data_IF_801516409716
#
_entry.id   IF_801516409716
#
_cell.length_a   1.000
_cell.length_b   1.000
_cell.length_c   1.000
_cell.angle_alpha   90.00
_cell.angle_beta   90.00
_cell.angle_gamma   90.00
#
_symmetry.space_group_name_H-M   'P 1'
#
loop_
_entity.id
_entity.type
_entity.pdbx_description
1 polymer ?
#
# COMPACT_ATOMS: atom_id res chain seq x y z
N UNK A 1 -44.64 18.61 -35.31
CA UNK A 1 -43.65 19.75 -35.77
C UNK A 1 -42.42 19.27 -34.68
N UNK A 2 -41.26 18.83 -35.38
CA UNK A 2 -40.28 18.23 -34.33
C UNK A 2 -39.75 19.14 -33.74
N UNK A 3 -39.80 18.22 -32.11
CA UNK A 3 -38.72 19.10 -31.16
C UNK A 3 -37.65 18.65 -31.60
N UNK A 4 -36.64 20.08 -31.90
CA UNK A 4 -35.25 19.95 -32.55
C UNK A 4 -34.77 19.07 -30.90
N UNK A 5 -34.34 18.20 -31.08
CA UNK A 5 -33.53 17.38 -29.42
C UNK A 5 -31.95 18.72 -29.80
N UNK A 6 -31.92 19.68 -29.28
CA UNK A 6 -31.02 20.43 -29.22
C UNK A 6 -30.01 19.46 -28.58
N UNK A 7 -28.47 18.90 -29.85
CA UNK A 7 -27.61 18.23 -29.19
C UNK A 7 -26.91 19.02 -28.11
N UNK A 8 -27.24 19.22 -27.34
CA UNK A 8 -26.53 19.91 -26.28
C UNK A 8 -24.81 19.42 -25.94
N UNK A 9 -24.30 19.96 -27.14
CA UNK A 9 -22.84 19.75 -27.52
C UNK A 9 -21.90 20.09 -25.79
N UNK A 10 -20.55 19.55 -25.85
CA UNK A 10 -20.05 19.63 -24.40
C UNK A 10 -19.65 21.31 -24.89
N UNK A 11 -20.18 22.24 -24.00
CA UNK A 11 -19.00 23.10 -23.75
C UNK A 11 -17.83 23.38 -24.01
N UNK A 12 -17.07 22.69 -23.08
CA UNK A 12 -16.02 22.73 -23.41
C UNK A 12 -15.08 21.20 -24.05
N UNK A 13 -14.70 20.88 -24.51
CA UNK A 13 -13.55 19.66 -25.45
C UNK A 13 -12.04 20.05 -25.61
N UNK A 14 -11.56 19.90 -24.97
CA UNK A 14 -10.00 20.00 -25.01
C UNK A 14 -9.18 18.41 -25.31
N UNK A 15 -8.33 18.43 -25.84
CA UNK A 15 -7.36 17.40 -26.28
C UNK A 15 -5.92 17.64 -25.79
N UNK A 16 -5.33 16.78 -25.43
CA UNK A 16 -4.07 17.16 -24.49
C UNK A 16 -3.25 15.74 -25.09
N UNK A 17 -1.82 15.95 -26.01
CA UNK A 17 -0.94 15.29 -26.20
C UNK A 17 0.23 15.39 -25.72
N UNK A 18 0.70 14.57 -25.24
CA UNK A 18 2.14 14.69 -24.60
C UNK A 18 3.05 13.39 -24.96
N UNK A 19 4.03 13.93 -25.20
CA UNK A 19 5.32 12.71 -25.32
C UNK A 19 6.61 13.30 -24.82
N UNK A 20 7.16 12.69 -23.97
CA UNK A 20 8.18 12.53 -23.21
C UNK A 20 9.71 11.61 -23.60
N UNK A 21 10.29 12.25 -23.97
CA UNK A 21 11.80 11.39 -24.29
C UNK A 21 12.76 11.31 -23.86
N UNK A 22 13.68 11.09 -22.70
CA UNK A 22 14.96 11.56 -22.31
C UNK A 22 16.07 10.35 -22.29
N UNK A 23 17.15 9.98 -22.68
CA UNK A 23 18.25 9.51 -22.46
C UNK A 23 18.46 9.41 -20.85
N UNK A 24 18.64 10.39 -20.00
CA UNK A 24 18.67 11.19 -19.24
C UNK A 24 18.42 11.45 -18.35
N UNK A 25 18.11 11.81 -16.77
CA UNK A 25 17.25 12.33 -15.57
C UNK A 25 16.59 13.63 -15.85
N UNK A 26 15.50 13.95 -16.43
CA UNK A 26 15.17 15.45 -16.54
C UNK A 26 14.19 15.88 -15.12
N UNK A 27 14.71 16.84 -14.82
CA UNK A 27 13.66 17.56 -13.69
C UNK A 27 12.29 18.06 -13.92
N UNK A 28 11.44 17.74 -13.84
CA UNK A 28 10.15 18.19 -14.24
C UNK A 28 9.43 18.67 -12.96
N UNK A 29 9.22 19.01 -11.58
CA UNK A 29 9.21 19.36 -10.77
C UNK A 29 10.10 19.51 -10.01
N UNK A 30 9.56 19.94 -8.62
CA UNK A 30 10.76 20.05 -7.44
C UNK A 30 10.76 18.57 -7.21
N UNK A 31 11.68 17.72 -6.68
CA UNK A 31 12.19 16.67 -6.55
C UNK A 31 12.09 15.72 -7.40
N UNK A 32 11.39 15.95 -8.26
CA UNK A 32 11.18 15.03 -9.57
C UNK A 32 12.16 15.06 -10.88
N UNK A 33 12.70 14.21 -10.63
CA UNK A 33 13.33 13.71 -12.27
C UNK A 33 13.14 12.66 -13.42
N UNK A 34 12.89 12.65 -14.23
CA UNK A 34 11.95 11.47 -15.14
C UNK A 34 13.07 11.27 -16.25
N UNK A 35 13.41 9.90 -16.63
CA UNK A 35 14.71 9.52 -17.50
C UNK A 35 13.42 8.47 -18.18
N UNK A 36 13.94 8.32 -19.67
CA UNK A 36 13.12 7.03 -20.84
C UNK A 36 12.22 7.90 -20.88
N UNK A 37 11.09 7.11 -21.36
CA UNK A 37 9.95 7.55 -22.06
C UNK A 37 8.38 6.79 -21.89
N UNK A 38 7.50 8.08 -21.98
CA UNK A 38 5.81 7.98 -21.83
C UNK A 38 5.26 9.11 -23.19
N UNK A 39 3.99 8.30 -23.11
CA UNK A 39 3.37 9.06 -24.11
C UNK A 39 1.82 9.47 -23.46
N UNK A 40 1.54 10.17 -23.44
CA UNK A 40 -0.13 10.59 -22.50
C UNK A 40 -1.03 11.32 -23.83
N UNK A 41 -1.79 10.68 -23.73
CA UNK A 41 -3.60 11.11 -24.80
C UNK A 41 -4.79 11.19 -23.49
N UNK A 42 -5.04 12.77 -23.65
CA UNK A 42 -5.78 12.86 -22.24
C UNK A 42 -6.60 13.71 -22.88
N UNK A 43 -7.97 13.70 -23.08
CA UNK A 43 -9.19 14.77 -23.08
C UNK A 43 -9.73 15.31 -21.87
N UNK A 44 -9.88 16.69 -21.99
CA UNK A 44 -11.01 17.07 -21.20
C UNK A 44 -12.13 17.68 -21.40
N UNK A 45 -13.63 17.36 -21.32
CA UNK A 45 -14.26 17.89 -21.82
C UNK A 45 -16.05 17.94 -20.42
N UNK A 46 -16.71 18.76 -20.71
CA UNK A 46 -17.86 18.73 -19.90
C UNK A 46 -18.79 17.62 -20.70
N UNK A 47 -19.80 17.23 -18.95
CA UNK A 47 -20.87 16.63 -20.07
C UNK A 47 -21.78 17.04 -20.68
N UNK A 48 -22.46 15.98 -21.70
CA UNK A 48 -23.78 17.32 -22.75
C UNK A 48 -24.53 17.46 -21.67
N UNK A 49 -24.92 16.21 -20.60
CA UNK A 49 -26.45 16.99 -19.86
C UNK A 49 -26.35 17.60 -18.42
N UNK A 50 -24.99 17.93 -18.08
CA UNK A 50 -24.73 18.99 -17.15
C UNK A 50 -23.20 19.30 -17.22
N UNK A 51 -23.17 20.38 -17.74
CA UNK A 51 -21.83 21.21 -18.50
C UNK A 51 -20.75 21.71 -17.01
N UNK A 52 -21.55 22.24 -16.07
CA UNK A 52 -20.86 21.72 -14.75
C UNK A 52 -20.36 20.40 -13.90
N UNK A 53 -20.12 19.79 -14.78
CA UNK A 53 -19.34 18.12 -14.47
C UNK A 53 -18.23 18.12 -15.52
N UNK A 54 -17.33 18.41 -14.92
CA UNK A 54 -15.53 17.87 -16.09
C UNK A 54 -15.60 16.53 -16.37
N UNK A 55 -15.02 16.01 -17.36
CA UNK A 55 -15.07 14.24 -17.62
C UNK A 55 -12.88 14.36 -17.87
N UNK A 56 -12.25 13.70 -17.23
CA UNK A 56 -11.15 13.82 -17.22
C UNK A 56 -10.70 12.54 -17.81
N UNK A 57 -10.59 11.88 -18.86
CA UNK A 57 -10.14 10.38 -19.54
C UNK A 57 -8.85 11.00 -20.38
N UNK A 58 -8.66 9.39 -20.75
CA UNK A 58 -7.04 9.09 -21.44
C UNK A 58 -6.36 7.81 -20.86
N UNK A 59 -5.49 8.21 -21.38
CA UNK A 59 -4.20 6.86 -21.02
C UNK A 59 -2.53 7.73 -21.07
N UNK A 60 -1.84 6.85 -20.30
CA UNK A 60 -0.53 7.00 -19.94
C UNK A 60 0.23 5.85 -20.26
N UNK A 61 0.91 5.66 -21.44
CA UNK A 61 1.21 4.38 -21.90
C UNK A 61 3.01 5.13 -21.42
N UNK A 62 3.66 4.46 -20.85
CA UNK A 62 4.91 4.00 -19.96
C UNK A 62 5.74 2.48 -20.86
N UNK A 63 6.97 3.05 -21.97
CA UNK A 63 7.54 1.97 -22.71
C UNK A 63 8.45 1.47 -21.97
N UNK A 64 9.37 2.60 -20.77
CA UNK A 64 10.63 2.34 -20.26
C UNK A 64 10.42 3.68 -19.72
N UNK A 65 9.86 4.37 -18.37
CA UNK A 65 9.87 5.44 -17.45
C UNK A 65 10.55 5.01 -16.53
N UNK A 66 11.65 5.95 -15.82
CA UNK A 66 12.32 6.03 -14.95
C UNK A 66 12.36 7.12 -14.51
N UNK A 67 11.92 7.14 -12.93
CA UNK A 67 11.55 8.24 -11.91
C UNK A 67 12.42 8.50 -10.78
N UNK A 68 13.34 9.50 -10.86
CA UNK A 68 13.81 9.66 -9.34
C UNK A 68 12.65 10.69 -8.34
N UNK A 69 12.98 10.33 -6.86
CA UNK A 69 11.92 11.34 -5.90
C UNK A 69 12.67 11.49 -5.15
N UNK A 70 13.59 12.41 -4.91
CA UNK A 70 14.17 13.66 -3.85
C UNK A 70 15.73 12.66 -4.31
N UNK A 71 16.56 11.95 -3.34
CA UNK A 71 17.58 12.03 -3.28
C UNK A 71 17.81 10.15 -2.85
N UNK A 72 16.17 10.27 -2.38
CA UNK A 72 16.50 8.63 -1.16
C UNK A 72 15.33 8.16 -2.38
N UNK A 73 14.23 8.24 -2.91
CA UNK A 73 13.79 7.07 -4.31
C UNK A 73 13.94 7.19 -5.35
N UNK A 74 14.29 5.76 -6.23
CA UNK A 74 14.55 5.61 -7.11
C UNK A 74 13.15 4.56 -8.11
N UNK A 75 12.76 4.94 -8.98
CA UNK A 75 11.67 3.89 -9.49
C UNK A 75 12.50 3.77 -11.06
N UNK A 76 12.51 2.33 -11.72
CA UNK A 76 13.50 1.66 -12.75
C UNK A 76 12.10 0.58 -13.61
N UNK A 77 12.26 1.39 -14.92
CA UNK A 77 11.92 0.60 -15.47
C UNK A 77 10.40 0.07 -15.47
N UNK A 78 9.36 1.17 -15.58
CA UNK A 78 8.03 1.61 -15.74
C UNK A 78 7.29 1.31 -17.03
N UNK A 79 6.55 -0.05 -17.16
CA UNK A 79 5.98 -0.23 -18.59
C UNK A 79 4.83 -0.41 -18.19
N UNK A 80 3.90 -0.43 -19.44
CA UNK A 80 2.46 -0.63 -19.03
C UNK A 80 1.70 0.70 -19.91
N UNK A 81 0.13 0.14 -20.01
CA UNK A 81 -0.64 1.74 -20.34
C UNK A 81 -1.47 1.74 -19.14
N UNK A 82 -1.85 2.91 -18.36
CA UNK A 82 -2.50 3.40 -17.24
C UNK A 82 -3.84 4.28 -17.87
N UNK A 83 -4.90 3.51 -18.63
CA UNK A 83 -6.41 4.07 -18.74
C UNK A 83 -6.82 5.14 -17.78
N UNK A 84 -7.31 5.91 -17.43
CA UNK A 84 -7.82 6.65 -16.57
C UNK A 84 -9.32 7.98 -16.88
N UNK A 85 -10.08 7.52 -16.08
CA UNK A 85 -11.60 8.56 -16.08
C UNK A 85 -11.59 9.47 -14.72
N UNK A 86 -11.33 10.30 -14.36
CA UNK A 86 -12.12 11.13 -13.21
C UNK A 86 -13.24 12.18 -14.06
N UNK A 87 -14.27 12.50 -12.52
CA UNK A 87 -14.99 13.27 -13.12
C UNK A 87 -15.03 14.25 -11.58
N UNK A 88 -15.29 15.56 -12.35
CA UNK A 88 -15.13 16.77 -11.35
C UNK A 88 -15.77 17.64 -11.18
N UNK A 89 -16.77 18.29 -10.50
CA UNK A 89 -17.97 18.66 -10.39
C UNK A 89 -17.22 20.14 -10.05
N UNK A 90 -17.70 21.08 -11.02
CA UNK A 90 -16.81 22.53 -11.24
C UNK A 90 -17.77 23.63 -9.97
N UNK A 91 -18.98 23.48 -9.74
CA UNK A 91 -19.72 24.41 -9.20
C UNK A 91 -19.53 24.03 -7.92
N UNK A 92 -19.76 22.59 -7.58
CA UNK A 92 -19.18 22.42 -5.75
C UNK A 92 -17.13 22.19 -5.43
N UNK A 93 -16.60 22.88 -6.89
CA UNK A 93 -15.22 21.61 -6.81
C UNK A 93 -14.79 20.47 -5.98
N UNK A 94 -15.45 19.72 -6.62
CA UNK A 94 -15.38 18.37 -5.98
C UNK A 94 -15.33 17.30 -6.97
N UNK A 95 -14.40 16.46 -6.38
CA UNK A 95 -14.72 15.48 -7.23
C UNK A 95 -15.91 14.32 -7.30
N UNK A 96 -16.58 13.73 -8.50
CA UNK A 96 -17.58 13.09 -8.39
C UNK A 96 -17.22 11.54 -8.46
N UNK A 97 -17.21 11.12 -7.06
CA UNK A 97 -16.99 9.76 -6.85
C UNK A 97 -18.10 9.18 -7.84
N UNK A 98 -17.59 7.76 -7.81
CA UNK A 98 -19.10 6.83 -8.56
C UNK A 98 -19.64 6.07 -7.29
N UNK A 99 -20.37 6.29 -7.04
CA UNK A 99 -21.49 5.40 -5.89
C UNK A 99 -21.90 4.19 -6.62
N UNK A 100 -21.12 3.87 -7.23
CA UNK A 100 -20.98 2.30 -7.58
C UNK A 100 -19.97 1.52 -7.06
N UNK A 101 -20.86 0.57 -5.88
CA UNK A 101 -20.39 -0.20 -5.47
C UNK A 101 -19.01 -0.69 -5.64
N UNK A 102 -18.26 -0.32 -4.16
CA UNK A 102 -17.08 -1.23 -3.95
C UNK A 102 -16.63 -2.46 -5.27
N UNK A 103 -15.69 -2.42 -6.15
CA UNK A 103 -15.64 -4.22 -6.36
C UNK A 103 -15.17 -4.86 -5.69
N UNK A 104 -16.15 -5.89 -5.98
CA UNK A 104 -16.02 -7.39 -5.02
C UNK A 104 -14.63 -7.05 -3.95
N UNK A 105 -14.93 -6.95 -2.76
CA UNK A 105 -13.32 -7.22 -2.26
C UNK A 105 -13.01 -8.77 -2.62
N UNK A 106 -12.45 -8.82 -3.78
CA UNK A 106 -12.24 -10.19 -4.68
C UNK A 106 -10.59 -10.77 -3.77
N UNK A 107 -11.35 -12.06 -3.24
CA UNK A 107 -10.33 -13.06 -2.61
C UNK A 107 -9.99 -13.19 -3.35
N UNK A 108 -8.28 -12.97 -2.77
CA UNK A 108 -7.46 -13.39 -3.77
C UNK A 108 -6.98 -15.00 -4.35
N UNK A 109 -7.81 -15.71 -4.10
CA UNK A 109 -7.19 -17.38 -4.44
C UNK A 109 -7.96 -17.26 -5.97
N UNK A 110 -8.56 -16.39 -6.75
CA UNK A 110 -9.54 -16.51 -7.61
C UNK A 110 -9.01 -16.19 -8.60
N UNK A 111 -8.39 -15.09 -8.23
CA UNK A 111 -8.47 -13.68 -9.37
C UNK A 111 -7.54 -14.05 -10.43
N UNK A 112 -6.54 -14.64 -10.38
CA UNK A 112 -5.65 -15.17 -11.73
C UNK A 112 -6.40 -16.08 -12.51
N UNK A 113 -8.12 -16.87 -11.93
CA UNK A 113 -8.48 -17.42 -12.92
C UNK A 113 -9.96 -16.25 -13.56
N UNK A 114 -9.45 -15.21 -13.40
CA UNK A 114 -11.24 -14.16 -13.64
C UNK A 114 -10.69 -12.90 -14.67
N UNK A 115 -8.95 -13.11 -14.22
CA UNK A 115 -8.12 -11.86 -15.17
C UNK A 115 -8.74 -12.00 -16.48
N UNK A 116 -9.00 -12.89 -17.44
CA UNK A 116 -9.04 -12.52 -18.68
C UNK A 116 -11.07 -12.17 -18.78
N UNK A 117 -11.94 -12.64 -17.81
CA UNK A 117 -13.08 -11.67 -17.82
C UNK A 117 -13.09 -10.18 -17.58
N UNK A 118 -12.24 -9.82 -16.08
CA UNK A 118 -12.05 -8.60 -15.34
C UNK A 118 -11.45 -8.00 -16.67
N UNK A 119 -10.24 -8.00 -17.04
CA UNK A 119 -10.07 -6.96 -18.55
C UNK A 119 -11.32 -6.66 -19.46
N UNK A 120 -12.42 -7.54 -19.40
CA UNK A 120 -13.18 -7.04 -20.61
C UNK A 120 -14.63 -6.43 -19.59
N UNK A 121 -14.60 -6.30 -18.60
CA UNK A 121 -15.61 -6.17 -17.65
C UNK A 121 -15.47 -4.68 -16.98
N UNK A 122 -13.95 -4.59 -16.28
CA UNK A 122 -14.20 -3.38 -15.23
C UNK A 122 -13.11 -2.64 -16.13
N UNK A 123 -13.91 -1.14 -16.46
CA UNK A 123 -13.33 0.11 -16.95
C UNK A 123 -12.34 0.49 -16.78
N UNK A 124 -11.21 0.86 -17.46
CA UNK A 124 -10.13 1.78 -17.19
C UNK A 124 -9.49 0.44 -17.16
N UNK A 125 -8.84 -0.75 -16.81
CA UNK A 125 -8.46 -1.78 -16.23
C UNK A 125 -6.67 -1.70 -17.11
N UNK A 126 -5.89 -2.17 -16.72
CA UNK A 126 -4.61 -1.79 -16.64
C UNK A 126 -3.77 -2.71 -16.55
N UNK A 127 -2.81 -3.33 -16.53
CA UNK A 127 -1.32 -4.01 -16.30
C UNK A 127 0.01 -2.62 -16.12
N UNK A 128 0.64 -2.64 -15.19
CA UNK A 128 1.47 -1.69 -14.91
C UNK A 128 2.83 -2.90 -14.28
N UNK A 129 3.65 -2.87 -14.84
CA UNK A 129 5.00 -3.40 -14.65
C UNK A 129 6.07 -2.22 -14.02
N UNK A 130 6.77 -2.76 -12.81
CA UNK A 130 8.08 -2.14 -12.41
C UNK A 130 8.89 -3.18 -11.85
N UNK A 131 10.50 -2.44 -12.44
CA UNK A 131 11.22 -3.87 -12.37
C UNK A 131 11.83 -3.64 -11.19
N UNK A 132 11.62 -2.57 -10.67
CA UNK A 132 12.56 -2.09 -9.14
C UNK A 132 12.22 -0.67 -8.44
N UNK A 133 11.44 -1.06 -7.38
CA UNK A 133 12.02 0.40 -6.60
C UNK A 133 12.43 0.45 -5.72
N UNK A 134 13.85 1.18 -5.93
CA UNK A 134 14.51 1.42 -4.77
C UNK A 134 14.03 2.75 -3.81
N UNK A 135 14.10 2.24 -2.61
CA UNK A 135 14.40 3.57 -1.17
C UNK A 135 15.39 3.38 -0.26
N UNK A 136 16.22 4.54 -0.37
CA UNK A 136 17.45 4.04 0.40
C UNK A 136 18.25 2.83 0.59
N UNK A 137 18.17 2.03 1.27
CA UNK A 137 19.13 0.71 1.51
C UNK A 137 18.11 -0.31 1.12
N UNK A 138 16.51 -0.21 1.11
CA UNK A 138 15.88 -0.95 0.64
C UNK A 138 15.22 -1.01 -1.48
N UNK A 139 15.44 -2.63 -1.39
CA UNK A 139 14.66 -2.68 -2.92
C UNK A 139 13.59 -3.66 -2.54
N UNK A 140 12.95 -3.47 -3.70
CA UNK A 140 11.51 -4.12 -4.20
C UNK A 140 11.62 -4.38 -5.60
N UNK A 141 11.43 -5.44 -5.63
CA UNK A 141 11.92 -5.97 -7.67
C UNK A 141 10.63 -6.87 -7.88
N UNK A 142 10.56 -6.86 -9.32
CA UNK A 142 9.68 -7.43 -10.39
C UNK A 142 8.11 -7.26 -9.36
N UNK A 143 7.83 -6.05 -9.57
CA UNK A 143 6.85 -5.48 -9.14
C UNK A 143 5.38 -5.65 -10.59
N UNK A 144 4.53 -6.17 -10.38
CA UNK A 144 3.15 -6.26 -11.18
C UNK A 144 1.88 -6.18 -10.67
N UNK A 145 1.67 -4.95 -10.81
CA UNK A 145 -0.02 -4.38 -10.58
C UNK A 145 -0.59 -4.41 -11.52
N UNK A 146 -2.07 -4.65 -11.62
CA UNK A 146 -3.00 -4.89 -12.43
C UNK A 146 -4.25 -3.84 -11.54
N UNK A 147 -4.80 -3.06 -12.18
CA UNK A 147 -5.11 -1.70 -11.58
C UNK A 147 -6.26 -1.41 -12.44
N UNK A 148 -7.21 -0.39 -11.84
CA UNK A 148 -8.28 0.48 -12.70
C UNK A 148 -8.00 1.63 -11.49
N UNK A 149 -8.32 2.74 -12.36
CA UNK A 149 -8.38 4.50 -12.20
C UNK A 149 -9.82 5.10 -12.49
N UNK A 150 -10.62 4.67 -11.54
CA UNK A 150 -11.90 5.46 -12.74
C UNK A 150 -12.44 6.02 -11.15
N UNK A 151 -13.06 7.49 -11.64
CA UNK A 151 -14.10 7.94 -10.97
C UNK A 151 -14.27 8.16 -9.31
N UNK A 152 -13.03 8.61 -8.81
CA UNK A 152 -12.71 8.52 -7.78
C UNK A 152 -12.41 7.16 -7.24
N UNK A 153 -12.01 6.09 -7.74
CA UNK A 153 -11.78 5.20 -7.42
C UNK A 153 -10.35 4.85 -7.77
N UNK A 154 -9.32 4.34 -7.31
CA UNK A 154 -8.32 3.68 -7.49
C UNK A 154 -8.34 2.41 -6.96
N UNK A 155 -8.63 1.37 -7.75
CA UNK A 155 -8.47 -0.60 -7.36
C UNK A 155 -7.05 -1.14 -7.77
N UNK A 156 -6.48 -2.00 -7.10
CA UNK A 156 -5.25 -2.60 -7.23
C UNK A 156 -5.96 -3.92 -7.00
N UNK A 157 -6.81 -4.49 -7.55
CA UNK A 157 -7.21 -6.29 -7.37
C UNK A 157 -5.98 -6.80 -6.92
N UNK A 158 -5.11 -6.78 -7.78
CA UNK A 158 -3.84 -7.74 -7.35
C UNK A 158 -2.25 -7.13 -8.37
N UNK A 159 -1.36 -7.16 -6.76
CA UNK A 159 -0.44 -7.02 -7.02
C UNK A 159 0.89 -7.60 -6.54
N UNK A 160 1.70 -8.16 -7.39
CA UNK A 160 2.61 -8.63 -6.84
C UNK A 160 4.09 -8.07 -7.20
N UNK A 161 4.78 -8.44 -5.68
CA UNK A 161 6.33 -7.81 -5.78
C UNK A 161 7.19 -9.19 -4.90
N UNK A 162 8.56 -8.85 -5.60
CA UNK A 162 9.99 -9.72 -4.74
C UNK A 162 10.49 -8.80 -3.60
N UNK A 163 10.56 -9.18 -2.40
CA UNK A 163 11.01 -8.38 -1.58
C UNK A 163 11.88 -9.54 -0.59
N UNK A 164 13.21 -9.52 -0.16
CA UNK A 164 14.60 -9.97 0.13
C UNK A 164 13.91 -11.70 -0.07
N UNK A 165 14.07 -12.16 -1.38
CA UNK A 165 13.82 -13.54 -1.81
C UNK A 165 12.28 -14.10 -1.31
N UNK A 166 11.82 -13.79 -0.43
CA UNK A 166 9.71 -13.69 -0.65
C UNK A 166 9.61 -12.75 -1.52
N UNK A 167 7.96 -13.52 -1.20
CA UNK A 167 7.00 -12.58 -2.30
C UNK A 167 6.18 -11.72 -1.46
N UNK A 168 5.48 -10.85 -1.93
CA UNK A 168 4.15 -10.22 -1.80
C UNK A 168 3.32 -9.60 -2.81
N UNK A 169 1.88 -10.66 -2.31
CA UNK A 169 0.62 -10.24 -2.69
C UNK A 169 -0.21 -9.31 -2.39
N UNK A 170 -0.75 -8.46 -3.11
CA UNK A 170 -1.25 -6.94 -2.18
C UNK A 170 -2.42 -6.66 -3.01
N UNK A 171 -3.22 -6.54 -2.10
CA UNK A 171 -4.69 -5.50 -3.03
C UNK A 171 -4.64 -4.55 -2.13
N UNK A 172 -5.29 -3.48 -3.04
CA UNK A 172 -5.09 -1.70 -2.60
C UNK A 172 -6.34 -1.47 -3.64
N UNK A 173 -7.62 -0.85 -2.57
CA UNK A 173 -8.56 0.21 -2.81
C UNK A 173 -8.66 1.23 -1.58
N UNK A 174 -8.61 2.71 -2.75
CA UNK A 174 -8.93 3.47 -2.49
C UNK A 174 -9.91 4.71 -3.02
N UNK A 175 -11.06 4.98 -2.17
CA UNK A 175 -12.21 5.79 -2.57
C UNK A 175 -11.73 7.20 -2.24
N UNK A 176 -11.19 7.95 -2.84
CA UNK A 176 -11.30 9.36 -3.57
C UNK A 176 -11.78 10.15 -2.48
N UNK A 177 -13.11 9.71 -2.24
CA UNK A 177 -14.47 10.82 -2.10
C UNK A 177 -14.53 11.94 -2.88
N UNK A 178 -14.68 12.72 -2.44
CA UNK A 178 -14.94 13.95 -3.12
C UNK A 178 -13.77 15.02 -3.40
N UNK A 179 -12.70 14.31 -3.10
CA UNK A 179 -11.15 14.84 -3.12
C UNK A 179 -10.74 15.73 -1.81
N UNK A 180 -11.21 15.68 -1.15
CA UNK A 180 -11.09 15.81 0.05
C UNK A 180 -10.13 14.90 1.11
N UNK A 181 -9.16 15.20 1.68
CA UNK A 181 -8.18 13.87 2.37
C UNK A 181 -9.05 13.34 3.35
N UNK A 182 -10.50 13.84 4.13
CA UNK A 182 -10.83 13.95 5.19
C UNK A 182 -12.33 12.77 5.02
N UNK A 183 -13.09 12.61 3.70
CA UNK A 183 -13.69 11.75 2.83
C UNK A 183 -12.95 10.57 2.08
N UNK A 184 -11.75 10.93 1.80
CA UNK A 184 -11.34 9.58 1.52
C UNK A 184 -11.39 8.25 2.24
N UNK A 185 -11.20 7.25 1.61
CA UNK A 185 -11.21 5.36 2.63
C UNK A 185 -10.63 4.87 1.98
N UNK A 186 -9.64 4.04 2.40
CA UNK A 186 -8.99 2.81 1.73
C UNK A 186 -9.04 1.86 2.41
N UNK A 187 -8.42 0.27 1.60
CA UNK A 187 -8.63 -0.69 1.95
C UNK A 187 -7.30 -1.69 1.41
N UNK A 188 -5.96 -1.98 2.53
CA UNK A 188 -5.51 -2.87 1.70
C UNK A 188 -5.04 -3.90 2.32
N UNK A 189 -4.72 -5.14 1.99
CA UNK A 189 -4.53 -6.57 2.52
C UNK A 189 -3.27 -6.71 1.43
N UNK A 190 -2.41 -7.47 2.50
CA UNK A 190 -1.23 -7.80 2.56
C UNK A 190 -0.93 -9.36 2.12
N UNK A 191 -0.34 -10.19 1.76
CA UNK A 191 0.24 -11.65 2.14
C UNK A 191 1.80 -11.38 1.71
N UNK A 192 2.51 -12.00 2.43
CA UNK A 192 3.82 -12.19 2.46
C UNK A 192 4.32 -13.10 2.87
N UNK A 193 5.34 -13.88 2.20
CA UNK A 193 5.75 -15.43 2.40
C UNK A 193 7.23 -15.25 1.76
N UNK A 194 7.50 -16.30 2.87
CA UNK A 194 8.94 -16.50 2.84
C UNK A 194 10.15 -15.01 2.40
N UNK A 195 9.99 -13.88 3.46
CA UNK A 195 10.55 -12.57 3.29
C UNK A 195 12.34 -13.34 4.29
N UNK A 196 13.03 -13.41 4.05
CA UNK A 196 14.42 -13.34 4.53
C UNK A 196 14.74 -12.19 5.38
N UNK A 197 14.64 -11.93 6.54
CA UNK A 197 15.10 -11.29 7.51
C UNK A 197 16.11 -10.91 7.86
N UNK A 198 17.41 -11.82 7.79
CA UNK A 198 18.71 -11.67 7.78
C UNK A 198 19.31 -10.70 6.45
N UNK A 199 18.06 -10.58 5.13
CA UNK A 199 18.73 -9.53 4.35
C UNK A 199 18.06 -8.00 4.51
N UNK A 200 17.70 -7.82 5.53
CA UNK A 200 17.17 -6.54 6.61
C UNK A 200 18.71 -5.65 6.47
N UNK A 201 18.38 -4.51 6.02
CA UNK A 201 19.53 -3.44 6.30
C UNK A 201 19.51 -2.97 7.36
N UNK A 202 21.25 -3.08 8.58
CA UNK A 202 21.89 -3.23 9.21
C UNK A 202 21.58 -4.11 9.99
N UNK A 203 21.19 -5.44 9.49
CA UNK A 203 20.98 -6.92 10.18
C UNK A 203 21.93 -7.78 9.97
N UNK A 204 23.02 -7.78 9.08
CA UNK A 204 24.42 -8.38 8.70
C UNK A 204 25.33 -9.28 9.59
N UNK A 205 25.06 -9.12 10.67
CA UNK A 205 26.47 -9.26 11.91
C UNK A 205 25.55 -10.72 12.66
N UNK A 206 24.20 -11.11 12.45
CA UNK A 206 24.22 -12.58 13.30
C UNK A 206 24.07 -13.34 11.37
N UNK A 207 24.80 -14.81 12.37
CA UNK A 207 24.90 -16.03 11.74
C UNK A 207 23.46 -16.18 11.35
N UNK A 208 23.50 -17.12 10.13
CA UNK A 208 22.38 -17.75 9.11
C UNK A 208 21.89 -18.71 9.42
N UNK A 209 20.06 -18.52 10.78
CA UNK A 209 19.59 -18.65 11.64
C UNK A 209 18.30 -18.34 10.55
N UNK A 210 17.67 -19.25 9.91
CA UNK A 210 16.50 -19.02 9.15
C UNK A 210 15.61 -18.45 9.91
N UNK A 211 15.39 -17.09 9.13
CA UNK A 211 14.49 -15.88 9.91
C UNK A 211 13.56 -15.43 8.49
N UNK A 212 12.47 -16.34 8.35
CA UNK A 212 11.58 -16.34 6.66
C UNK A 212 10.42 -15.80 7.86
N UNK A 213 10.00 -14.91 7.33
CA UNK A 213 8.94 -13.99 7.98
C UNK A 213 7.60 -14.73 7.03
N UNK A 214 6.97 -14.66 6.86
CA UNK A 214 5.51 -14.81 6.78
C UNK A 214 4.35 -14.56 7.02
N UNK A 215 3.23 -13.72 6.84
CA UNK A 215 2.12 -13.02 7.42
C UNK A 215 0.57 -12.47 6.49
N UNK A 216 0.26 -11.94 6.62
CA UNK A 216 -0.94 -11.21 6.38
C UNK A 216 -1.10 -9.73 7.30
N UNK A 217 -1.34 -8.77 6.48
CA UNK A 217 -1.77 -7.28 6.60
C UNK A 217 -3.27 -7.44 6.05
N UNK A 218 -4.06 -6.87 7.00
CA UNK A 218 -5.71 -5.91 6.30
C UNK A 218 -6.00 -4.82 7.32
N UNK A 219 -6.03 -4.10 6.47
CA UNK A 219 -6.37 -2.57 7.22
C UNK A 219 -7.22 -1.87 6.56
N UNK A 220 -8.30 -1.15 6.77
CA UNK A 220 -9.23 -0.40 6.33
C UNK A 220 -9.54 0.78 7.09
N UNK A 221 -9.57 1.65 6.15
CA UNK A 221 -9.42 3.28 7.45
C UNK A 221 -10.65 4.53 6.41
N UNK A 222 -10.44 5.34 7.06
CA UNK A 222 -11.54 6.46 6.70
C UNK A 222 -10.16 8.02 6.81
N UNK A 223 -10.17 9.14 5.98
CA UNK A 223 -9.55 10.09 6.50
C UNK A 223 -7.83 9.72 6.35
N UNK A 224 -7.28 10.66 5.31
CA UNK A 224 -5.52 10.78 5.36
C UNK A 224 -5.03 12.43 5.87
N UNK A 225 -5.73 13.06 6.44
CA UNK A 225 -5.36 14.45 7.20
C UNK A 225 -4.72 14.57 8.16
N UNK A 226 -2.96 15.14 7.23
CA UNK A 226 -1.97 15.10 8.98
C UNK A 226 -2.74 15.67 9.88
N UNK A 227 -2.68 15.42 11.03
CA UNK A 227 -2.85 16.01 12.38
C UNK A 227 -4.40 15.69 12.83
N UNK A 228 -5.42 14.77 11.84
CA UNK A 228 -6.89 14.71 12.52
C UNK A 228 -6.66 13.58 12.41
N UNK A 229 -7.98 12.97 13.68
CA UNK A 229 -7.89 11.48 13.99
C UNK A 229 -7.85 10.54 12.72
N UNK A 230 -7.26 10.23 11.83
CA UNK A 230 -7.59 8.83 11.47
C UNK A 230 -8.10 7.96 11.80
N UNK A 231 -9.71 6.86 10.89
CA UNK A 231 -9.81 5.72 11.26
C UNK A 231 -9.31 4.69 10.71
N UNK A 232 -8.52 4.36 11.57
CA UNK A 232 -7.94 2.66 11.16
C UNK A 232 -8.27 1.61 11.59
N UNK A 233 -8.48 0.24 11.43
CA UNK A 233 -8.92 -0.94 12.04
C UNK A 233 -8.39 -2.11 10.60
N UNK A 234 -8.01 -2.76 12.01
CA UNK A 234 -7.21 -3.92 10.76
C UNK A 234 -6.10 -5.20 11.84
N UNK A 235 -5.31 -5.63 10.86
CA UNK A 235 -4.68 -6.98 12.07
C UNK A 235 -3.21 -6.63 10.85
N UNK A 236 -2.66 -6.75 11.88
CA UNK A 236 -1.15 -7.90 11.16
C UNK A 236 -1.06 -8.83 12.00
N UNK A 237 -0.72 -9.84 11.24
CA UNK A 237 -0.59 -11.07 11.75
C UNK A 237 0.64 -12.11 10.93
N UNK A 238 1.80 -12.31 11.87
CA UNK A 238 3.07 -13.41 11.53
C UNK A 238 2.59 -14.51 11.80
N UNK A 239 2.60 -15.04 11.24
CA UNK A 239 2.35 -16.78 11.49
C UNK A 239 3.47 -17.86 11.43
N UNK A 240 4.94 -17.39 10.51
CA UNK A 240 6.10 -17.66 10.89
C UNK A 240 7.21 -16.80 10.85
N UNK A 241 7.50 -17.10 12.09
CA UNK A 241 8.99 -16.17 12.73
C UNK A 241 9.66 -16.73 13.79
N UNK A 242 10.71 -17.20 13.50
CA UNK A 242 12.43 -17.31 14.27
C UNK A 242 12.33 -16.33 15.77
N UNK A 243 12.82 -17.40 16.71
CA UNK A 243 12.64 -16.80 18.13
C UNK A 243 13.48 -15.56 18.58
N UNK A 244 14.23 -15.60 17.24
CA UNK A 244 15.73 -14.37 17.49
C UNK A 244 14.95 -13.49 16.73
N UNK A 245 14.11 -13.25 15.61
CA UNK A 245 13.61 -12.64 14.98
C UNK A 245 12.46 -12.01 16.18
N UNK A 246 11.63 -12.84 16.64
CA UNK A 246 10.69 -12.08 17.66
C UNK A 246 11.38 -11.44 19.14
N UNK A 247 12.82 -11.99 19.61
CA UNK A 247 13.33 -11.42 20.70
C UNK A 247 13.55 -10.10 20.38
N UNK A 248 14.08 -9.90 18.77
CA UNK A 248 14.38 -8.52 18.43
C UNK A 248 13.09 -7.70 18.22
N UNK A 249 12.03 -7.84 17.96
CA UNK A 249 10.94 -7.11 17.24
C UNK A 249 10.59 -6.97 18.76
N UNK A 250 10.42 -7.53 19.85
CA UNK A 250 10.51 -7.21 21.47
C UNK A 250 10.84 -6.64 21.89
N UNK A 251 12.36 -6.77 21.42
CA UNK A 251 13.38 -5.05 22.32
C UNK A 251 13.12 -3.65 21.38
N UNK A 252 12.15 -4.13 20.08
CA UNK A 252 12.48 -3.02 19.37
C UNK A 252 10.84 -2.00 20.16
N UNK A 253 10.12 -2.94 20.70
CA UNK A 253 9.06 -2.54 21.33
C UNK A 253 9.19 -2.21 22.31
N UNK A 254 9.77 -2.95 23.20
CA UNK A 254 10.18 -2.25 24.81
C UNK A 254 11.96 -1.72 25.05
N UNK A 255 12.24 -1.21 24.55
CA UNK A 255 13.83 -1.06 24.22
C UNK A 255 14.65 -0.75 25.79
N UNK A 256 13.25 -0.47 26.70
CA UNK A 256 14.19 0.04 28.14
C UNK A 256 14.01 -1.34 28.97
N UNK A 257 13.07 -2.16 28.29
CA UNK A 257 12.54 -3.26 29.34
C UNK A 257 11.74 -3.27 30.57
N UNK A 258 10.73 -2.15 30.48
CA UNK A 258 9.63 -2.00 31.48
C UNK A 258 8.64 -3.01 31.63
N UNK A 259 8.41 -3.00 30.65
CA UNK A 259 7.08 -4.06 30.22
C UNK A 259 7.39 -5.52 30.75
N UNK A 260 6.08 -6.13 31.13
CA UNK A 260 6.49 -7.39 32.65
C UNK A 260 6.10 -8.41 31.22
N UNK A 261 4.82 -8.43 30.31
CA UNK A 261 4.73 -9.30 29.26
C UNK A 261 5.47 -9.40 28.74
N UNK A 262 6.39 -8.15 27.83
CA UNK A 262 7.26 -8.62 26.97
C UNK A 262 8.31 -9.21 27.44
N UNK A 263 8.91 -8.74 29.79
CA UNK A 263 9.78 -10.03 29.71
C UNK A 263 9.31 -11.33 29.47
N UNK A 264 7.96 -11.60 29.96
CA UNK A 264 7.89 -12.71 30.21
C UNK A 264 8.08 -13.90 28.94
N UNK A 265 7.10 -13.24 27.63
CA UNK A 265 7.51 -13.77 26.13
C UNK A 265 9.05 -13.98 26.23
N UNK A 266 9.93 -13.11 26.71
CA UNK A 266 11.50 -13.21 25.92
C UNK A 266 11.68 -14.91 26.77
N UNK A 267 11.42 -14.44 28.04
CA UNK A 267 11.63 -15.45 28.88
C UNK A 267 11.85 -17.02 28.72
N UNK A 268 10.20 -16.93 27.93
CA UNK A 268 9.58 -18.18 27.47
C UNK A 268 10.61 -18.03 26.27
N UNK A 269 10.50 -17.59 25.42
CA UNK A 269 11.92 -17.99 24.28
C UNK A 269 13.16 -18.20 24.74
N UNK A 270 13.97 -18.07 25.62
CA UNK A 270 14.90 -18.08 25.96
C UNK A 270 14.61 -19.68 26.99
N UNK A 271 13.74 -20.07 27.33
CA UNK A 271 13.27 -21.53 28.08
C UNK A 271 12.86 -22.42 26.62
N UNK A 272 13.24 -22.25 25.23
CA UNK A 272 12.73 -22.77 24.02
C UNK A 272 11.20 -22.66 23.81
N UNK A 273 10.26 -22.07 24.04
CA UNK A 273 9.01 -21.97 23.49
C UNK A 273 9.14 -21.03 21.93
N UNK A 274 8.56 -21.93 21.13
CA UNK A 274 8.60 -21.66 20.05
C UNK A 274 7.96 -20.12 19.51
N UNK A 275 7.79 -19.03 18.83
CA UNK A 275 6.76 -18.52 18.15
C UNK A 275 5.72 -19.13 17.09
N UNK A 276 4.29 -18.83 17.49
CA UNK A 276 3.88 -19.37 16.75
C UNK A 276 2.58 -18.82 15.69
N UNK A 277 2.50 -17.58 16.62
CA UNK A 277 1.46 -16.21 15.86
C UNK A 277 1.73 -15.30 16.54
N UNK A 278 2.22 -14.01 16.07
CA UNK A 278 1.84 -12.22 16.31
C UNK A 278 0.90 -11.86 15.66
N UNK A 279 -0.06 -11.29 16.11
CA UNK A 279 -1.15 -10.43 15.69
C UNK A 279 -0.79 -9.20 16.74
N UNK A 280 -1.57 -8.04 16.04
CA UNK A 280 -1.05 -6.84 15.97
C UNK A 280 -3.01 -6.36 15.58
N UNK A 281 -3.95 -6.45 16.53
CA UNK A 281 -5.09 -5.91 15.82
C UNK A 281 -5.09 -4.60 16.39
N UNK A 282 -5.58 -3.82 15.00
CA UNK A 282 -6.27 -2.11 15.02
C UNK A 282 -7.15 -1.73 15.70
N UNK A 283 -7.56 -1.20 17.04
CA UNK A 283 -9.02 -0.55 16.71
C UNK A 283 -9.47 0.71 17.91
N UNK A 284 -9.56 1.18 17.45
CA UNK A 284 -10.20 2.78 18.15
C UNK A 284 -8.62 3.30 18.08
N UNK A 285 -7.75 3.86 17.37
CA UNK A 285 -6.33 4.26 17.63
C UNK A 285 -5.22 3.45 17.91
N UNK A 286 -5.25 2.21 18.38
CA UNK A 286 -4.68 1.41 19.42
C UNK A 286 -4.55 -0.03 18.69
N UNK A 287 -2.90 -0.31 18.75
CA UNK A 287 -2.63 -1.82 18.53
C UNK A 287 -2.61 -2.34 19.89
N UNK A 288 -3.45 -3.81 19.81
CA UNK A 288 -3.21 -4.66 20.84
C UNK A 288 -2.40 -5.96 20.61
N UNK A 289 -1.12 -5.70 20.59
CA UNK A 289 -0.30 -6.76 20.71
C UNK A 289 -0.83 -8.32 21.03
N UNK A 290 -0.45 -9.28 20.84
CA UNK A 290 -0.75 -10.79 21.33
C UNK A 290 0.29 -11.80 20.55
N UNK A 291 0.84 -12.57 21.27
CA UNK A 291 2.12 -13.65 21.08
C UNK A 291 1.31 -14.71 21.49
N UNK A 292 1.19 -15.61 20.75
CA UNK A 292 0.86 -16.83 20.59
C UNK A 292 2.09 -17.78 20.39
N UNK A 293 2.77 -18.81 21.37
CA UNK A 293 3.85 -19.39 21.79
C UNK A 293 3.55 -21.15 21.85
N UNK A 294 4.25 -21.51 20.99
CA UNK A 294 4.44 -23.21 20.99
C UNK A 294 5.12 -23.95 22.26
N UNK A 295 4.45 -24.28 23.17
CA UNK A 295 5.11 -25.27 24.02
C UNK A 295 5.68 -26.57 23.70
N UNK A 296 7.14 -26.46 23.92
CA UNK A 296 8.27 -27.37 23.87
C UNK A 296 8.40 -28.36 24.99
N UNK A 297 7.40 -30.23 24.30
CA UNK A 297 7.20 -30.79 24.94
C UNK A 297 8.12 -31.31 26.23
N UNK A 298 9.28 -31.23 26.80
CA UNK A 298 9.61 -30.96 27.73
C UNK A 298 9.68 -30.13 29.23
N UNK A 299 8.28 -29.27 28.79
CA UNK A 299 8.22 -28.33 29.94
C UNK A 299 6.96 -28.95 30.01
N UNK A 300 6.53 -28.97 31.59
CA UNK A 300 5.48 -29.78 32.32
C UNK A 300 4.01 -28.20 32.33
N UNK A 301 4.73 -27.10 32.64
CA UNK A 301 4.17 -26.05 32.78
C UNK A 301 3.31 -25.32 31.33
N UNK A 302 1.75 -25.69 31.98
CA UNK A 302 1.05 -25.11 30.42
C UNK A 302 0.62 -23.67 30.46
N UNK A 303 0.80 -22.66 30.11
CA UNK A 303 0.73 -21.75 29.38
C UNK A 303 -0.80 -21.48 29.27
N UNK A 304 -1.97 -20.64 30.36
CA UNK A 304 -3.07 -20.50 29.73
C UNK A 304 -3.70 -19.97 28.78
N UNK A 305 -4.14 -20.99 27.85
CA UNK A 305 -4.13 -20.30 26.22
C UNK A 305 -3.06 -20.18 25.49
N UNK A 306 -2.37 -20.55 25.99
CA UNK A 306 -1.13 -20.17 25.27
C UNK A 306 -0.66 -19.05 24.25
N UNK A 307 -1.48 -17.88 24.96
CA UNK A 307 -1.59 -16.81 24.31
C UNK A 307 -0.71 -15.53 25.72
N UNK A 308 0.44 -14.51 25.46
CA UNK A 308 0.31 -13.33 25.99
C UNK A 308 -0.02 -12.11 25.35
N UNK A 309 -0.91 -11.73 26.20
CA UNK A 309 -1.17 -10.07 25.70
C UNK A 309 -0.23 -8.82 26.32
N UNK A 310 -0.15 -8.04 25.34
CA UNK A 310 0.84 -6.94 25.63
C UNK A 310 -0.08 -5.95 26.12
N UNK A 311 0.36 -4.46 27.02
CA UNK A 311 -0.64 -3.47 27.08
C UNK A 311 -0.44 -3.07 25.44
N UNK A 312 -1.84 -2.27 25.13
CA UNK A 312 -2.22 -1.57 23.89
C UNK A 312 -0.86 -0.59 23.71
N UNK A 313 -0.67 -0.27 22.56
CA UNK A 313 0.05 0.91 21.94
C UNK A 313 -0.54 1.97 20.69
N UNK A 314 -0.71 2.96 21.15
CA UNK A 314 -1.28 4.04 20.69
C UNK A 314 -0.74 4.05 19.50
N UNK A 315 -1.70 4.55 18.04
CA UNK A 315 -0.86 4.69 16.76
C UNK A 315 -0.64 5.76 16.81
N UNK A 316 -0.73 6.60 17.43
CA UNK A 316 -0.37 8.30 17.32
C UNK A 316 1.57 8.35 17.77
N UNK A 317 1.35 7.26 18.91
CA UNK A 317 3.19 7.43 19.23
C UNK A 317 4.04 6.81 18.50
N UNK A 318 3.41 5.79 17.42
CA UNK A 318 4.11 5.08 16.28
C UNK A 318 4.53 5.92 14.84
N UNK A 319 3.03 6.74 14.45
CA UNK A 319 3.28 7.92 13.56
C UNK A 319 4.26 8.68 14.14
N UNK A 320 4.29 9.09 15.03
CA UNK A 320 5.38 10.18 15.75
C UNK A 320 6.81 9.93 15.76
N UNK A 321 7.12 8.33 16.24
CA UNK A 321 7.90 8.04 15.93
C UNK A 321 8.70 7.83 14.31
N UNK A 322 8.13 8.07 13.72
CA UNK A 322 8.20 8.02 12.48
C UNK A 322 8.40 9.25 11.69
N UNK A 323 7.44 10.16 12.02
CA UNK A 323 7.62 11.29 11.65
C UNK A 323 9.05 11.67 12.25
N UNK A 324 9.40 11.58 13.60
CA UNK A 324 10.52 12.56 14.32
C UNK A 324 11.97 11.81 13.76
N UNK A 325 12.03 10.62 13.25
CA UNK A 325 13.19 10.01 12.15
C UNK A 325 13.25 10.82 11.10
N UNK A 326 12.36 11.25 10.03
CA UNK A 326 12.66 12.25 8.92
C UNK A 326 12.99 13.56 9.46
N UNK A 327 12.79 14.12 10.54
CA UNK A 327 13.56 15.43 10.89
C UNK A 327 14.66 15.38 11.32
N UNK A 328 15.37 14.21 11.90
CA UNK A 328 16.75 13.93 12.16
C UNK A 328 17.54 13.58 10.54
N UNK A 329 16.97 12.93 9.57
CA UNK A 329 17.68 12.90 8.39
C UNK A 329 17.96 14.74 7.69
N UNK A 330 16.74 15.61 7.73
CA UNK A 330 16.97 16.67 7.47
C UNK A 330 17.67 17.67 7.53
N UNK A 331 19.00 17.18 8.63
CA UNK A 331 19.76 18.48 9.57
C UNK A 331 21.11 17.11 9.06
N UNK A 332 21.68 17.53 7.95
CA UNK A 332 23.09 16.86 7.55
C UNK A 332 23.34 17.70 6.07
#
# INVERSE_FOLDING_TARGET
>A
GLIDSMAVYPLYDFKIWMNFQALEYVPLLTDVALGGDFAANCRIYSKSDNVDILIFDGAVDFRNLNARIGQDIAVYGIHGSVPFSQMFDLENSLLVSSSRRSLPAWYLPLFSQMEPYLSGVVPYYSTLQIDSVRAMQYRIADIKAQMSFANGLVNIPQLSMKLYEGNVAFQCLIDLGSGSLEDMSYQFRSQIARINSAKFPGTATAKEESAEIAGTINFSGRGLAPGEKMEVEGELQITDIGSQATDNLLKSIDPRGAEQNIKYVRRLIGLGFKPKLLSFPVRHGNFYPTFELRQPWYIPIRIAGGKVAIPRIPMQFILDMVSTQNSLFDKR
#
